data_IF_859179970981
#
_entry.id   IF_859179970981
#
_cell.length_a   1.000
_cell.length_b   1.000
_cell.length_c   1.000
_cell.angle_alpha   90.00
_cell.angle_beta   90.00
_cell.angle_gamma   90.00
#
_symmetry.space_group_name_H-M   'P 1'
#
loop_
_entity.id
_entity.type
_entity.pdbx_description
1 polymer ?
#
# COMPACT_ATOMS: atom_id res chain seq x y z
N UNK A 1 -11.02 19.48 -12.87
CA UNK A 1 -10.00 18.85 -11.64
C UNK A 1 -9.66 18.32 -10.61
N UNK A 2 -10.44 18.55 -9.56
CA UNK A 2 -10.50 17.38 -8.64
C UNK A 2 -11.01 15.99 -8.64
N UNK A 3 -12.25 15.10 -9.86
CA UNK A 3 -12.10 14.02 -10.38
C UNK A 3 -11.04 13.46 -10.73
N UNK A 4 -10.02 14.30 -11.43
CA UNK A 4 -9.07 13.79 -12.44
C UNK A 4 -7.51 13.72 -11.50
N UNK A 5 -7.73 14.24 -10.70
CA UNK A 5 -6.58 14.44 -9.62
C UNK A 5 -7.05 13.00 -8.51
N UNK A 6 -8.57 12.54 -8.00
CA UNK A 6 -8.90 11.46 -7.42
C UNK A 6 -8.68 10.02 -8.16
N UNK A 7 -8.97 10.07 -9.59
CA UNK A 7 -9.17 9.04 -10.38
C UNK A 7 -7.10 8.23 -10.52
N UNK A 8 -6.09 10.04 -10.52
CA UNK A 8 -5.08 9.52 -11.00
C UNK A 8 -4.35 8.84 -9.40
N UNK A 9 -4.55 9.62 -8.10
CA UNK A 9 -4.30 8.74 -7.15
C UNK A 9 -4.88 7.42 -6.96
N UNK A 10 -6.13 6.98 -7.32
CA UNK A 10 -6.70 5.67 -7.31
C UNK A 10 -6.36 4.36 -8.12
N UNK A 11 -5.74 5.25 -8.76
CA UNK A 11 -4.93 4.28 -10.07
C UNK A 11 -3.51 3.82 -10.01
N UNK A 12 -2.83 4.81 -9.17
CA UNK A 12 -2.24 5.03 -8.26
C UNK A 12 -1.45 4.12 -7.14
N UNK A 13 -2.61 4.21 -6.33
CA UNK A 13 -2.91 3.64 -5.01
C UNK A 13 -2.81 1.83 -5.41
N UNK A 14 -3.94 1.85 -6.58
CA UNK A 14 -4.08 0.29 -6.72
C UNK A 14 -2.86 -0.65 -7.38
N UNK A 15 -2.48 0.24 -8.17
CA UNK A 15 -1.53 -0.46 -9.15
C UNK A 15 -0.13 -0.57 -8.21
N UNK A 16 0.39 0.40 -7.37
CA UNK A 16 1.24 0.20 -5.69
C UNK A 16 1.18 -0.91 -5.10
N UNK A 17 -0.55 -0.93 -5.16
CA UNK A 17 -1.22 -1.81 -3.92
C UNK A 17 -0.64 -3.45 -4.86
N UNK A 18 -0.70 -3.20 -5.65
CA UNK A 18 -1.09 -4.81 -6.63
C UNK A 18 0.84 -4.94 -6.91
N UNK A 19 1.36 -4.18 -6.89
CA UNK A 19 3.13 -4.42 -6.66
C UNK A 19 3.59 -4.91 -5.30
N UNK A 20 2.71 -4.65 -4.54
CA UNK A 20 3.47 -5.45 -3.61
C UNK A 20 3.24 -7.09 -3.60
N UNK A 21 2.46 -7.43 -4.27
CA UNK A 21 2.33 -8.76 -4.68
C UNK A 21 3.59 -9.37 -5.90
N UNK A 22 4.00 -8.35 -6.28
CA UNK A 22 4.67 -8.69 -7.61
C UNK A 22 6.34 -8.94 -7.56
N UNK A 23 6.87 -8.07 -6.61
CA UNK A 23 7.82 -7.68 -6.17
C UNK A 23 8.48 -8.68 -5.12
N UNK A 24 9.68 -9.01 -5.81
CA UNK A 24 10.45 -10.36 -5.04
C UNK A 24 11.30 -9.81 -3.61
N UNK A 25 11.01 -8.67 -3.33
CA UNK A 25 11.83 -8.03 -2.22
C UNK A 25 10.92 -7.39 -1.46
N UNK A 26 11.13 -7.82 -0.26
CA UNK A 26 10.46 -7.06 1.18
C UNK A 26 11.03 -5.59 1.19
N UNK A 27 11.76 -4.97 1.20
CA UNK A 27 11.63 -3.92 0.95
C UNK A 27 11.26 -2.63 0.19
N UNK A 28 11.29 -3.36 -1.31
CA UNK A 28 10.64 -3.12 -2.46
C UNK A 28 9.26 -3.01 -2.48
N UNK A 29 8.65 -4.19 -1.67
CA UNK A 29 7.22 -4.15 -1.46
C UNK A 29 6.93 -2.95 -0.45
N UNK A 30 7.74 -2.94 0.69
CA UNK A 30 7.29 -1.51 1.80
C UNK A 30 7.39 -0.34 0.89
N UNK A 31 8.22 -0.16 0.09
CA UNK A 31 8.49 0.88 -0.86
C UNK A 31 6.69 1.05 -1.77
N UNK A 32 6.26 0.20 -2.38
CA UNK A 32 4.97 0.02 -3.29
C UNK A 32 3.99 0.40 -2.21
N UNK A 33 3.84 -0.29 -0.90
CA UNK A 33 2.57 -0.13 0.09
C UNK A 33 2.84 1.30 0.30
N UNK A 34 3.77 1.56 0.98
CA UNK A 34 4.13 2.93 1.04
C UNK A 34 3.63 4.58 -0.22
N UNK A 35 3.55 4.17 -0.83
CA UNK A 35 3.29 4.84 -1.80
C UNK A 35 1.85 4.40 -2.27
N UNK A 36 1.21 3.59 -2.10
CA UNK A 36 -0.50 3.27 -1.89
C UNK A 36 -0.99 4.25 -0.71
N UNK A 37 -0.70 3.99 0.59
CA UNK A 37 -0.99 4.66 1.90
C UNK A 37 -0.65 6.24 1.20
N UNK A 38 -0.01 6.59 1.04
CA UNK A 38 0.25 8.29 0.34
C UNK A 38 -1.08 8.68 -0.39
N UNK A 39 -1.12 8.09 -1.37
CA UNK A 39 -1.95 8.11 -2.17
C UNK A 39 -3.29 8.09 -1.70
N UNK A 40 -3.82 7.15 -0.88
CA UNK A 40 -4.66 7.16 -0.01
C UNK A 40 -4.99 8.47 0.74
N UNK A 41 -3.64 8.33 1.56
CA UNK A 41 -3.58 10.02 2.28
C UNK A 41 -4.07 11.16 1.66
N UNK A 42 -3.34 11.58 0.81
CA UNK A 42 -3.73 12.47 -0.54
C UNK A 42 -5.61 12.33 -0.54
N UNK A 43 -6.14 11.34 -1.27
CA UNK A 43 -7.56 11.36 -1.20
C UNK A 43 -8.41 11.77 0.15
N UNK A 44 -7.96 10.86 1.15
CA UNK A 44 -8.50 11.46 2.46
C UNK A 44 -8.39 13.30 3.08
N UNK A 45 -7.07 13.50 2.47
CA UNK A 45 -7.14 15.14 2.92
C UNK A 45 -8.31 15.87 1.95
N UNK A 46 -8.53 15.58 0.24
CA UNK A 46 -9.32 15.91 -0.57
C UNK A 46 -10.87 15.92 0.01
N UNK A 47 -11.05 15.46 0.79
CA UNK A 47 -12.81 15.09 2.03
C UNK A 47 -12.39 16.10 3.14
N UNK A 48 -11.30 17.04 2.96
CA UNK A 48 -11.60 18.01 4.36
C UNK A 48 -10.66 17.66 5.73
N UNK A 49 -10.57 16.40 5.87
CA UNK A 49 -10.01 15.65 7.14
C UNK A 49 -8.29 15.68 7.19
N UNK A 50 -8.27 17.06 7.21
CA UNK A 50 -6.77 18.16 7.40
C UNK A 50 -5.49 16.62 8.23
N UNK A 51 -6.10 16.56 9.37
CA UNK A 51 -5.77 16.11 10.52
C UNK A 51 -5.12 14.19 10.05
N UNK A 52 -6.43 13.89 9.99
CA UNK A 52 -6.40 12.66 10.00
C UNK A 52 -5.44 12.16 8.64
N UNK A 53 -5.52 13.11 7.60
CA UNK A 53 -4.81 12.99 6.06
C UNK A 53 -3.51 12.76 6.57
N UNK A 54 -2.72 14.43 7.21
CA UNK A 54 -1.50 14.50 7.72
C UNK A 54 -0.80 13.44 8.79
N UNK A 55 -1.48 12.95 9.53
CA UNK A 55 -1.37 11.79 10.57
C UNK A 55 -1.03 10.49 9.52
N UNK A 56 -1.96 10.27 8.73
CA UNK A 56 -1.46 9.16 8.07
C UNK A 56 -0.09 9.07 7.38
N UNK A 57 -0.15 10.46 6.59
CA UNK A 57 1.36 10.66 5.88
C UNK A 57 2.68 10.57 6.90
N UNK A 58 2.38 11.26 8.16
CA UNK A 58 3.88 10.94 8.81
C UNK A 58 3.91 9.93 9.66
N UNK A 59 2.76 8.81 10.19
CA UNK A 59 2.87 7.87 10.68
C UNK A 59 3.51 6.41 9.17
N UNK A 60 3.02 6.65 8.36
CA UNK A 60 3.35 6.19 7.16
C UNK A 60 4.90 5.98 6.60
N UNK A 61 5.16 7.09 6.43
CA UNK A 61 6.47 7.60 6.14
C UNK A 61 7.47 7.39 7.09
N UNK A 62 6.76 7.71 8.49
CA UNK A 62 7.89 7.12 9.40
C UNK A 62 8.18 5.46 9.47
N UNK A 63 7.39 5.18 10.27
CA UNK A 63 6.75 3.64 10.12
C UNK A 63 7.62 3.11 8.83
N UNK A 64 7.25 2.86 7.81
CA UNK A 64 7.78 2.11 6.62
C UNK A 64 9.22 2.43 6.35
N UNK A 65 9.67 3.42 6.67
CA UNK A 65 11.20 4.21 6.20
C UNK A 65 11.91 3.58 7.39
N UNK A 66 11.46 3.30 8.58
CA UNK A 66 12.06 2.88 9.51
C UNK A 66 12.60 1.75 9.47
N UNK A 67 11.15 1.00 9.33
CA UNK A 67 10.78 -0.76 8.96
C UNK A 67 12.48 -1.25 8.15
N UNK A 68 11.76 -0.38 6.90
CA UNK A 68 12.69 -0.90 5.81
C UNK A 68 14.31 -0.63 6.02
N UNK A 69 14.77 0.30 6.67
CA UNK A 69 16.11 0.52 7.09
C UNK A 69 16.06 -0.32 8.08
N UNK A 70 15.34 -0.62 8.90
CA UNK A 70 15.70 -2.04 10.10
C UNK A 70 15.60 -3.70 9.09
N UNK A 71 14.63 -4.05 8.38
CA UNK A 71 14.61 -4.72 7.59
C UNK A 71 16.08 -5.09 6.49
N UNK A 72 17.06 -3.92 6.11
CA UNK A 72 18.27 -3.80 5.39
C UNK A 72 18.90 -4.78 6.28
N UNK A 73 19.18 -3.82 7.60
CA UNK A 73 19.88 -4.27 8.52
C UNK A 73 20.34 -5.59 8.89
N UNK A 74 18.88 -6.01 9.07
CA UNK A 74 18.77 -7.25 10.27
C UNK A 74 17.90 -8.26 9.65
N UNK A 75 17.29 -8.30 8.31
CA UNK A 75 17.00 -9.72 7.89
C UNK A 75 18.08 -10.28 7.14
N UNK A 76 17.63 -11.60 6.60
CA UNK A 76 18.98 -12.23 5.96
C UNK A 76 18.74 -12.20 4.42
N UNK A 77 17.62 -11.43 3.47
CA UNK A 77 17.29 -11.42 2.61
C UNK A 77 16.21 -10.44 2.15
N UNK A 78 16.05 -8.81 2.35
CA UNK A 78 15.47 -7.81 2.42
C UNK A 78 15.22 -7.34 1.25
N UNK A 79 16.62 -7.35 0.38
CA UNK A 79 16.52 -6.72 -1.04
C UNK A 79 16.65 -7.43 -2.01
N UNK A 80 16.05 -8.77 -1.53
CA UNK A 80 15.76 -10.05 -2.64
C UNK A 80 16.88 -10.08 -3.62
N UNK A 81 18.70 -10.59 -2.97
CA UNK A 81 19.51 -10.16 -3.77
C UNK A 81 19.39 -11.62 -3.95
N UNK A 82 19.08 -12.80 -3.45
CA UNK A 82 18.66 -13.99 -3.47
C UNK A 82 17.32 -14.88 -4.01
N UNK A 83 17.46 -15.52 -4.45
CA UNK A 83 16.21 -16.76 -4.32
C UNK A 83 15.41 -16.94 -3.66
N UNK A 84 13.87 -16.04 -3.17
CA UNK A 84 13.35 -16.23 -2.48
C UNK A 84 12.09 -16.00 -2.98
N UNK A 85 10.98 -17.31 -2.64
CA UNK A 85 9.18 -16.99 -2.70
C UNK A 85 8.62 -17.03 -2.29
N UNK A 86 7.99 -15.77 -2.16
CA UNK A 86 7.15 -15.27 -0.67
C UNK A 86 6.18 -16.38 -1.42
N UNK A 87 5.35 -17.38 -0.51
CA UNK A 87 4.36 -18.22 -1.16
C UNK A 87 3.05 -17.70 -0.13
N UNK A 88 2.13 -16.95 -1.28
CA UNK A 88 0.67 -16.41 -0.50
C UNK A 88 -0.04 -17.97 -0.69
N UNK A 89 -1.03 -17.51 0.00
CA UNK A 89 -2.92 -18.33 -0.52
C UNK A 89 -3.14 -17.08 -1.11
N UNK A 90 -2.91 -16.90 -2.75
CA UNK A 90 -3.06 -16.08 -3.70
C UNK A 90 -4.74 -15.95 -3.97
N UNK A 91 -5.30 -17.55 -4.29
CA UNK A 91 -6.30 -17.36 -3.99
C UNK A 91 -7.17 -17.28 -3.19
N UNK A 92 -7.05 -18.00 -2.15
CA UNK A 92 -7.99 -17.50 -0.35
C UNK A 92 -7.83 -15.21 -0.19
N UNK A 93 -6.49 -15.52 -0.32
CA UNK A 93 -6.53 -13.67 -0.50
C UNK A 93 -7.50 -12.89 -1.38
N UNK A 94 -7.19 -13.57 -2.68
CA UNK A 94 -8.13 -12.66 -3.59
C UNK A 94 -9.88 -12.60 -3.56
N UNK A 95 -10.44 -13.97 -3.11
CA UNK A 95 -11.44 -13.41 -2.38
C UNK A 95 -12.04 -13.24 -1.82
N UNK A 96 -11.21 -13.24 -0.55
CA UNK A 96 -11.52 -12.56 0.91
C UNK A 96 -11.77 -10.96 0.45
N UNK A 97 -10.29 -10.41 -0.16
CA UNK A 97 -9.84 -9.28 -0.57
C UNK A 97 -11.72 -8.67 -1.40
N UNK A 98 -11.97 -9.49 -2.27
CA UNK A 98 -13.12 -9.26 -3.21
C UNK A 98 -14.27 -9.10 -2.92
N UNK A 99 -14.82 -10.15 -1.34
CA UNK A 99 -15.76 -9.70 -0.79
C UNK A 99 -15.73 -9.26 0.13
N UNK A 100 -14.59 -8.84 0.57
CA UNK A 100 -14.64 -7.34 1.89
C UNK A 100 -14.77 -6.18 0.57
N UNK A 101 -13.85 -6.07 -0.22
CA UNK A 101 -14.39 -4.86 -1.22
C UNK A 101 -15.69 -4.42 -1.80
N UNK A 102 -16.26 -5.59 -2.08
CA UNK A 102 -17.88 -5.09 -2.78
C UNK A 102 -18.48 -5.29 -1.83
N UNK A 103 -18.47 -5.89 -0.70
CA UNK A 103 -19.20 -5.16 0.86
C UNK A 103 -19.08 -3.80 1.50
N UNK A 104 -18.02 -2.93 1.30
CA UNK A 104 -17.87 -1.85 1.94
C UNK A 104 -18.31 -1.17 0.34
N UNK A 105 -17.96 -1.86 -0.76
CA UNK A 105 -18.77 -0.94 -1.90
C UNK A 105 -20.01 -1.01 -1.94
N UNK A 106 -20.99 -2.05 -1.52
CA UNK A 106 -22.38 -1.85 -1.33
C UNK A 106 -22.74 -1.22 0.07
N UNK A 107 -21.91 -0.88 0.69
CA UNK A 107 -22.28 0.10 2.28
C UNK A 107 -22.02 2.00 2.05
N UNK A 108 -21.91 2.30 0.60
CA UNK A 108 -21.41 2.99 0.39
C UNK A 108 -22.40 3.66 -0.64
N UNK A 109 -23.36 2.83 -0.52
CA UNK A 109 -24.49 3.15 -1.64
C UNK A 109 -25.54 2.94 -0.82
#
# INVERSE_FOLDING_TARGET
MVLAVFCVLSLLALSSGVLVFVVDSMARATFCLLVSFLAVAAMVLMTGLAYLGIVIILMMIIEMVIMAVFMVMFMMNPAGLMPMSMFHNTRGAAVISGLVFTGLAAGIL
#
